data_IF_241605385357
#
_entry.id   IF_241605385357
#
_cell.length_a   1.000
_cell.length_b   1.000
_cell.length_c   1.000
_cell.angle_alpha   90.00
_cell.angle_beta   90.00
_cell.angle_gamma   90.00
#
_symmetry.space_group_name_H-M   'P 1'
#
loop_
_entity.id
_entity.type
_entity.pdbx_description
1 polymer ?
#
# COMPACT_ATOMS: atom_id res chain seq x y z
N UNK A 1 3.14 5.25 -12.12
CA UNK A 1 1.98 4.80 -11.47
C UNK A 1 1.91 5.05 -10.17
N UNK A 2 0.72 5.21 -9.85
CA UNK A 2 0.19 5.55 -8.13
C UNK A 2 0.24 4.54 -7.22
N UNK A 3 0.49 4.51 -5.83
CA UNK A 3 0.20 3.81 -4.63
C UNK A 3 -0.46 4.38 -3.61
N UNK A 4 -0.79 3.87 -2.87
CA UNK A 4 -1.86 3.69 -1.67
C UNK A 4 -1.56 3.01 -0.55
N UNK A 5 -0.43 3.03 0.47
CA UNK A 5 -0.12 2.45 1.46
C UNK A 5 -0.86 2.59 2.76
N UNK A 6 -1.43 1.56 3.71
CA UNK A 6 -2.58 2.18 4.61
C UNK A 6 -2.32 1.21 5.46
N UNK A 7 -1.76 1.73 6.91
CA UNK A 7 -1.67 0.98 8.40
C UNK A 7 -0.17 1.08 8.04
N UNK A 8 0.57 0.23 8.97
CA UNK A 8 2.28 0.58 9.02
C UNK A 8 2.81 1.02 10.23
N UNK A 9 3.97 1.46 10.18
CA UNK A 9 4.71 1.97 11.62
C UNK A 9 5.00 3.21 11.23
N UNK A 10 4.53 4.81 11.97
CA UNK A 10 4.53 5.79 11.36
C UNK A 10 6.30 6.54 11.18
N UNK A 11 7.25 5.28 11.71
CA UNK A 11 8.15 5.73 11.98
C UNK A 11 9.01 5.66 10.51
N UNK A 12 8.64 4.65 9.89
CA UNK A 12 8.74 3.93 8.30
C UNK A 12 8.11 4.74 7.34
N UNK A 13 7.32 5.73 7.89
CA UNK A 13 6.38 6.15 6.59
C UNK A 13 7.05 6.89 5.25
N UNK A 14 8.28 7.50 6.20
CA UNK A 14 9.55 7.96 5.18
C UNK A 14 10.20 7.20 3.87
N UNK A 15 10.36 6.19 4.33
CA UNK A 15 11.11 5.12 3.98
C UNK A 15 9.82 4.34 3.02
N UNK A 16 8.92 4.23 3.19
CA UNK A 16 8.18 3.62 2.44
C UNK A 16 7.57 4.43 1.44
N UNK A 17 7.73 5.91 1.63
CA UNK A 17 7.92 6.74 0.56
C UNK A 17 9.07 6.96 -0.50
N UNK A 18 10.34 7.00 0.33
CA UNK A 18 11.76 6.65 -0.64
C UNK A 18 11.80 5.46 -1.67
N UNK A 19 11.38 4.07 -0.94
CA UNK A 19 11.17 2.67 -1.78
C UNK A 19 9.60 3.36 -2.80
N UNK A 20 8.86 3.27 -2.81
CA UNK A 20 8.14 3.89 -3.84
C UNK A 20 8.72 4.46 -4.60
N UNK A 21 9.51 5.92 -4.32
CA UNK A 21 10.02 6.36 -5.13
C UNK A 21 11.16 5.90 -6.13
N UNK A 22 11.74 5.11 -5.65
CA UNK A 22 12.78 4.33 -6.43
C UNK A 22 12.07 2.98 -7.41
N UNK A 23 10.97 3.24 -7.23
CA UNK A 23 10.19 2.57 -8.65
C UNK A 23 9.38 3.10 -9.13
N UNK A 24 9.94 4.63 -8.98
CA UNK A 24 8.97 5.75 -9.64
C UNK A 24 7.99 5.86 -10.09
N UNK A 25 7.05 5.09 -8.28
CA UNK A 25 5.83 5.48 -8.16
C UNK A 25 5.56 6.66 -7.04
N UNK A 26 3.93 7.53 -7.42
CA UNK A 26 3.93 8.70 -6.75
C UNK A 26 2.74 7.78 -5.46
N UNK A 27 3.36 7.82 -4.24
CA UNK A 27 2.96 7.09 -2.94
C UNK A 27 2.38 7.99 -1.79
N UNK A 28 1.57 7.68 -1.66
CA UNK A 28 0.09 8.37 -0.51
C UNK A 28 0.58 7.17 0.72
N UNK A 29 0.95 7.31 1.70
CA UNK A 29 0.73 6.18 3.02
C UNK A 29 -0.37 7.09 4.18
N UNK A 30 -0.80 6.24 4.61
CA UNK A 30 -1.77 6.75 5.61
C UNK A 30 -1.78 5.69 6.87
N UNK A 31 -0.61 5.57 8.20
CA UNK A 31 -0.04 4.96 9.16
C UNK A 31 -1.20 5.43 10.19
N UNK A 32 -1.74 6.46 10.35
CA UNK A 32 -3.16 6.60 11.39
C UNK A 32 -3.96 6.89 10.69
N UNK A 33 -5.48 6.62 11.44
CA UNK A 33 -6.61 7.16 10.93
C UNK A 33 -6.54 8.28 11.39
N UNK A 34 -6.30 9.59 10.30
CA UNK A 34 -6.40 10.63 10.25
C UNK A 34 -7.85 10.91 10.25
N UNK A 35 -8.98 11.25 10.68
CA UNK A 35 -10.29 11.58 9.78
C UNK A 35 -10.97 10.35 9.29
N UNK A 36 -11.87 10.35 8.00
CA UNK A 36 -12.23 9.68 7.27
C UNK A 36 -11.39 9.59 6.13
N UNK A 37 -11.12 8.61 5.51
CA UNK A 37 -10.21 8.13 4.43
C UNK A 37 -10.35 8.66 3.68
N UNK A 38 -11.29 9.49 3.05
CA UNK A 38 -12.06 10.20 2.01
C UNK A 38 -11.01 10.45 0.80
N UNK A 39 -10.23 10.33 0.94
CA UNK A 39 -8.75 11.19 0.03
C UNK A 39 -7.74 9.74 -0.68
N UNK A 40 -7.96 8.60 -0.31
CA UNK A 40 -7.45 7.56 -0.75
C UNK A 40 -7.80 7.70 -2.39
N UNK A 41 -8.63 8.09 -3.34
CA UNK A 41 -9.16 8.41 -4.53
C UNK A 41 -8.89 7.02 -5.43
N UNK A 42 -7.94 6.96 -6.79
CA UNK A 42 -8.45 6.23 -7.50
C UNK A 42 -6.83 5.51 -7.52
N UNK A 43 -5.98 4.77 -6.84
CA UNK A 43 -4.37 4.18 -6.78
C UNK A 43 -4.31 3.26 -7.68
N UNK A 44 -3.49 2.93 -8.42
CA UNK A 44 -3.14 2.02 -9.48
C UNK A 44 -2.88 0.88 -8.10
N UNK A 45 -2.43 0.88 -7.09
CA UNK A 45 -2.14 -0.11 -6.40
C UNK A 45 -2.22 0.61 -5.10
N UNK A 46 -3.27 -0.57 -4.31
CA UNK A 46 -3.52 -0.12 -2.77
C UNK A 46 -2.73 -1.32 -1.86
N UNK A 47 -1.75 -0.79 -1.29
CA UNK A 47 -1.37 -1.67 -0.56
C UNK A 47 -1.78 -1.63 1.27
N UNK A 48 -2.06 -3.06 1.89
CA UNK A 48 -2.70 -2.77 3.14
C UNK A 48 -2.08 -3.82 3.74
N UNK A 49 -1.44 -3.15 4.98
CA UNK A 49 -0.49 -3.78 5.94
C UNK A 49 -1.38 -4.27 7.07
N UNK A 50 -2.01 -5.28 7.16
CA UNK A 50 -3.74 -6.00 7.71
C UNK A 50 -3.02 -6.31 9.12
N UNK A 51 -2.15 -6.60 9.60
CA UNK A 51 -1.86 -6.86 11.21
C UNK A 51 -1.53 -5.60 11.60
N UNK A 52 -1.74 -4.06 11.04
CA UNK A 52 -1.24 -3.30 11.84
C UNK A 52 -2.78 -2.14 12.04
N UNK A 53 -3.69 -2.55 11.21
CA UNK A 53 -4.95 -2.03 10.60
C UNK A 53 -6.25 -2.06 11.46
N UNK A 54 -6.65 -1.56 11.97
CA UNK A 54 -7.88 -1.61 13.06
C UNK A 54 -9.03 -2.10 11.87
N UNK A 55 -9.98 -2.84 12.37
CA UNK A 55 -11.16 -2.85 11.93
C UNK A 55 -11.89 -1.71 10.55
N UNK A 56 -11.86 -0.63 11.46
CA UNK A 56 -12.41 0.40 10.89
C UNK A 56 -11.97 0.60 9.99
N UNK A 57 -10.33 0.83 10.28
CA UNK A 57 -10.17 1.32 9.18
C UNK A 57 -10.01 0.59 7.74
N UNK A 58 -10.04 -0.41 7.76
CA UNK A 58 -10.16 -1.99 7.11
C UNK A 58 -11.59 -1.81 6.30
N UNK A 59 -13.12 -1.66 7.02
CA UNK A 59 -13.84 -1.35 6.41
C UNK A 59 -14.09 0.14 5.69
N UNK A 60 -13.50 0.81 5.78
CA UNK A 60 -13.62 2.70 5.11
C UNK A 60 -12.61 2.33 3.97
N UNK A 61 -11.67 1.42 3.62
CA UNK A 61 -10.70 1.41 2.77
C UNK A 61 -11.51 0.27 1.82
N UNK A 62 -12.22 -0.52 2.12
CA UNK A 62 -13.38 -1.39 1.34
C UNK A 62 -14.23 -0.42 0.75
N UNK A 63 -14.75 0.08 1.89
CA UNK A 63 -16.10 0.81 1.21
C UNK A 63 -15.60 2.17 0.01
N UNK A 64 -14.53 2.65 0.42
CA UNK A 64 -14.01 3.79 -0.64
C UNK A 64 -13.53 3.31 -2.10
N UNK A 65 -12.83 1.92 -1.70
CA UNK A 65 -12.05 1.52 -2.89
C UNK A 65 -13.78 0.42 -4.01
N UNK A 66 -14.80 0.28 -3.20
CA UNK A 66 -16.02 -0.82 -3.84
C UNK A 66 -16.05 -0.08 -5.17
N UNK A 67 -15.81 -0.74 -6.24
CA UNK A 67 -16.48 -0.74 -7.49
C UNK A 67 -15.62 -0.28 -8.21
N UNK A 68 -14.21 0.56 -7.61
CA UNK A 68 -12.69 0.92 -8.30
C UNK A 68 -12.39 -0.33 -8.94
N UNK A 69 -11.80 -0.18 -10.31
CA UNK A 69 -10.49 -0.88 -10.64
C UNK A 69 -9.25 -0.85 -9.98
N UNK A 70 -9.08 -0.97 -8.74
CA UNK A 70 -7.64 -1.30 -8.00
C UNK A 70 -7.41 -2.40 -7.82
N UNK A 71 -5.66 -2.42 -7.91
CA UNK A 71 -4.88 -3.43 -7.58
C UNK A 71 -4.86 -3.46 -5.96
N UNK A 72 -5.26 -4.33 -5.60
CA UNK A 72 -5.38 -4.42 -3.54
C UNK A 72 -4.06 -5.62 -3.39
N UNK A 73 -3.20 -5.20 -2.89
CA UNK A 73 -2.29 -6.28 -2.35
C UNK A 73 -2.10 -6.18 -0.85
N UNK A 74 -2.75 -7.09 -0.05
CA UNK A 74 -2.67 -7.58 1.65
C UNK A 74 -1.46 -7.75 1.78
N UNK A 75 -0.82 -7.01 2.73
CA UNK A 75 0.32 -7.51 3.42
C UNK A 75 0.35 -7.99 4.97
N UNK A 76 0.79 -8.83 5.42
CA UNK A 76 0.17 -8.88 6.90
C UNK A 76 1.85 -8.46 7.64
N UNK A 77 2.56 -8.26 7.31
CA UNK A 77 4.06 -7.41 7.98
C UNK A 77 4.29 -6.18 6.99
N UNK A 78 4.49 -4.67 8.25
CA UNK A 78 4.69 -3.97 7.58
C UNK A 78 6.38 -3.31 7.44
N UNK A 79 6.86 -4.45 7.13
CA UNK A 79 8.59 -4.28 6.82
C UNK A 79 8.74 -3.96 5.56
N UNK A 80 9.97 -3.34 5.20
CA UNK A 80 10.52 -2.47 4.17
C UNK A 80 10.34 -4.18 2.99
N UNK A 81 11.04 -5.37 3.15
CA UNK A 81 10.97 -6.14 2.04
C UNK A 81 9.43 -6.88 1.75
N UNK A 82 8.54 -6.50 2.81
CA UNK A 82 7.05 -6.92 2.27
C UNK A 82 6.86 -6.06 1.30
N UNK A 83 6.96 -4.55 1.46
CA UNK A 83 6.21 -3.36 0.53
C UNK A 83 7.01 -3.82 -0.50
N UNK A 84 8.47 -4.37 -0.63
CA UNK A 84 9.47 -4.64 -1.54
C UNK A 84 8.80 -5.22 -2.97
N UNK A 85 8.61 -6.66 -2.22
CA UNK A 85 8.09 -7.55 -2.96
C UNK A 85 6.56 -7.34 -3.64
N UNK A 86 5.89 -6.72 -2.78
CA UNK A 86 4.49 -6.40 -3.56
C UNK A 86 4.80 -5.02 -4.86
N UNK A 87 5.24 -4.43 -4.46
CA UNK A 87 6.06 -3.34 -5.57
C UNK A 87 6.74 -4.38 -6.58
N UNK A 88 7.44 -5.42 -6.19
CA UNK A 88 7.79 -5.90 -7.17
C UNK A 88 7.00 -6.38 -8.55
N UNK A 89 6.33 -6.98 -7.39
CA UNK A 89 4.83 -7.78 -7.76
C UNK A 89 4.24 -6.92 -9.19
N UNK A 90 3.66 -5.84 -8.87
CA UNK A 90 2.95 -4.88 -9.01
C UNK A 90 3.78 -4.06 -10.48
N UNK A 91 5.17 -3.93 -10.39
CA UNK A 91 5.42 -2.65 -10.88
C UNK A 91 6.51 -3.59 -12.16
N UNK A 92 6.76 -4.63 -11.64
CA UNK A 92 7.75 -5.90 -12.69
C UNK A 92 6.82 -6.94 -12.60
N UNK A 93 5.84 -6.37 -14.01
CA UNK A 93 4.85 -7.54 -15.09
C UNK A 93 5.75 -7.57 -16.00
N UNK A 94 7.52 -7.82 -16.02
CA UNK A 94 8.38 -7.82 -16.61
C UNK A 94 9.95 -8.54 -16.72
N UNK A 95 9.81 -9.19 -15.11
CA UNK A 95 10.82 -10.25 -14.95
C UNK A 95 10.34 -11.16 -13.58
N UNK A 96 9.75 -12.11 -13.64
CA UNK A 96 9.80 -13.07 -12.89
C UNK A 96 11.31 -13.70 -12.58
N UNK A 97 11.21 -13.76 -11.50
CA UNK A 97 12.03 -14.99 -10.82
C UNK A 97 11.71 -15.26 -9.17
N UNK A 98 11.94 -16.17 -9.12
CA UNK A 98 11.28 -17.01 -7.87
C UNK A 98 12.00 -16.63 -6.49
N UNK A 99 11.83 -15.79 -5.10
CA UNK A 99 12.87 -16.16 -4.48
C UNK A 99 13.03 -17.49 -3.99
N UNK A 100 14.40 -18.09 -3.83
CA UNK A 100 14.59 -19.30 -3.27
C UNK A 100 14.78 -19.72 -1.62
#
# INVERSE_FOLDING_TARGET
MSVVIVGGNECMERRYKELCREYSCKAKVYTKMNGSMKNIGTPDLLVLFTSTMSHKMLRSVISETKGQNIKVAHCHTSSMSALKNVLDIHTREKTQCPMS
#
